data_IF_856120425139
#
_entry.id   IF_856120425139
#
_cell.length_a   1.000
_cell.length_b   1.000
_cell.length_c   1.000
_cell.angle_alpha   90.00
_cell.angle_beta   90.00
_cell.angle_gamma   90.00
#
_symmetry.space_group_name_H-M   'P 1'
#
loop_
_entity.id
_entity.type
_entity.pdbx_description
1 polymer ?
#
# COMPACT_ATOMS: atom_id res chain seq x y z
N UNK A 1 -10.53 -1.61 -5.93
CA UNK A 1 -9.51 -1.05 -5.40
C UNK A 1 -9.18 -1.21 -4.32
N UNK A 2 -8.48 -1.17 -2.72
CA UNK A 2 -9.15 -1.33 -1.81
C UNK A 2 -7.43 -0.88 -1.04
N UNK A 3 -7.80 0.37 -0.11
CA UNK A 3 -6.53 1.46 0.36
C UNK A 3 -5.67 0.43 0.84
N UNK A 4 -5.96 -0.96 1.94
CA UNK A 4 -5.10 -1.84 2.35
C UNK A 4 -4.23 -2.17 2.06
N UNK A 5 -4.92 -2.91 0.49
CA UNK A 5 -3.82 -3.56 -0.70
C UNK A 5 -2.48 -2.49 -1.36
N UNK A 6 -3.34 -1.21 -1.09
CA UNK A 6 -1.93 -0.01 -1.44
C UNK A 6 -1.16 0.38 -0.59
N UNK A 7 -1.46 0.10 0.69
CA UNK A 7 -0.39 -0.21 1.49
C UNK A 7 0.85 -0.72 1.87
N UNK A 8 -0.11 -2.10 1.64
CA UNK A 8 1.14 -3.13 1.43
C UNK A 8 2.01 -3.02 -0.01
N UNK A 9 1.32 -2.81 -0.89
CA UNK A 9 2.24 -2.91 -2.09
C UNK A 9 3.34 -1.87 -2.23
N UNK A 10 2.99 -0.50 -1.67
CA UNK A 10 3.62 0.44 -1.10
C UNK A 10 4.96 0.39 -0.06
N UNK A 11 4.52 -0.94 0.68
CA UNK A 11 5.44 -0.99 1.84
C UNK A 11 6.54 -2.39 1.05
N UNK A 12 5.95 -2.71 0.12
CA UNK A 12 7.09 -3.96 -0.88
C UNK A 12 7.74 -3.13 -1.36
N UNK A 13 7.14 -1.86 -2.43
CA UNK A 13 7.98 -1.25 -2.95
C UNK A 13 9.14 -0.19 -2.65
N UNK A 14 9.12 0.40 -1.16
CA UNK A 14 9.78 0.80 -0.53
C UNK A 14 10.92 -0.26 -0.10
N UNK A 15 10.35 -1.63 0.74
CA UNK A 15 11.61 -2.24 1.07
C UNK A 15 12.07 -3.55 0.33
N UNK A 16 11.53 -3.38 -0.74
CA UNK A 16 12.08 -4.37 -1.86
C UNK A 16 12.34 -5.58 -1.38
N UNK A 17 11.81 -6.22 -0.20
CA UNK A 17 11.68 -7.08 0.73
C UNK A 17 10.07 -7.34 1.75
N UNK A 18 9.77 -8.62 0.73
CA UNK A 18 8.32 -9.22 1.54
C UNK A 18 8.30 -9.92 3.05
N UNK A 19 9.71 -10.32 3.66
CA UNK A 19 9.79 -10.49 5.22
C UNK A 19 9.39 -8.98 5.82
N UNK A 20 10.23 -8.00 5.21
CA UNK A 20 10.48 -6.98 6.21
C UNK A 20 8.95 -6.16 5.88
N UNK A 21 8.88 -6.20 4.65
CA UNK A 21 7.18 -5.31 4.85
C UNK A 21 6.14 -6.00 5.65
N UNK A 22 6.44 -7.15 5.38
CA UNK A 22 5.38 -7.87 6.48
C UNK A 22 5.36 -8.05 8.10
N UNK A 23 6.79 -7.41 8.48
CA UNK A 23 6.94 -6.90 9.82
C UNK A 23 6.70 -6.09 9.48
N UNK A 24 6.96 -4.91 8.96
CA UNK A 24 6.61 -3.19 9.22
C UNK A 24 4.83 -3.51 9.26
N UNK A 25 4.68 -4.17 8.41
CA UNK A 25 2.87 -3.95 8.33
C UNK A 25 2.23 -5.22 9.60
N UNK A 26 3.30 -5.39 10.54
CA UNK A 26 2.76 -6.24 11.62
C UNK A 26 1.53 -7.37 10.40
N UNK A 27 1.98 -8.30 9.88
CA UNK A 27 1.49 -9.41 9.23
C UNK A 27 2.40 -10.23 8.86
N UNK A 28 1.60 -12.02 8.65
CA UNK A 28 2.32 -12.84 7.67
C UNK A 28 2.49 -12.43 6.73
N UNK A 29 3.70 -12.91 5.62
CA UNK A 29 4.03 -13.02 4.54
C UNK A 29 2.74 -13.37 3.39
N UNK A 30 2.07 -14.10 4.18
CA UNK A 30 1.00 -14.56 2.92
C UNK A 30 -0.24 -13.67 2.97
N UNK A 31 -0.59 -12.89 4.31
CA UNK A 31 -1.37 -12.09 4.02
C UNK A 31 -0.93 -10.59 3.44
N UNK A 32 0.07 -10.61 3.90
CA UNK A 32 0.92 -9.54 2.89
C UNK A 32 0.56 -9.62 1.32
N UNK A 33 1.03 -10.82 1.03
CA UNK A 33 1.00 -11.40 -0.48
C UNK A 33 0.32 -11.56 -1.15
N UNK A 34 -1.38 -12.16 -0.53
CA UNK A 34 -2.45 -12.28 -1.29
C UNK A 34 -3.09 -10.69 -2.01
N UNK A 35 -3.01 -9.77 -1.29
CA UNK A 35 -3.45 -8.66 -1.27
C UNK A 35 -3.07 -8.22 -2.37
N UNK A 36 -1.77 -7.88 -2.88
CA UNK A 36 -1.09 -7.41 -3.48
C UNK A 36 -0.88 -8.16 -4.95
N UNK A 37 -1.09 -9.52 -4.87
CA UNK A 37 -1.13 -10.26 -6.21
C UNK A 37 -2.75 -10.11 -7.02
N UNK A 38 -3.78 -9.84 -5.91
CA UNK A 38 -4.86 -8.88 -6.28
C UNK A 38 -4.81 -7.97 -6.88
N UNK A 39 -4.44 -6.99 -6.61
CA UNK A 39 -3.94 -5.80 -6.84
C UNK A 39 -3.48 -5.59 -8.14
N UNK A 40 -2.68 -6.63 -8.03
CA UNK A 40 -1.82 -7.04 -9.76
C UNK A 40 -2.45 -7.55 -10.42
N UNK A 41 -3.45 -8.42 -9.99
CA UNK A 41 -3.92 -8.73 -11.05
C UNK A 41 -5.86 -7.87 -11.69
N UNK A 42 -6.01 -6.48 -10.86
CA UNK A 42 -6.72 -5.91 -11.45
C UNK A 42 -6.21 -4.79 -12.36
N UNK A 43 -4.88 -4.68 -12.41
CA UNK A 43 -4.20 -4.03 -12.58
C UNK A 43 -3.41 -4.84 -14.63
N UNK A 44 -3.73 -5.78 -14.46
CA UNK A 44 -3.46 -6.88 -15.57
C UNK A 44 -2.16 -7.58 -15.80
N UNK A 45 -1.18 -7.22 -14.45
CA UNK A 45 -0.11 -8.24 -14.48
C UNK A 45 0.49 -7.65 -12.97
N UNK A 46 1.86 -8.60 -12.70
CA UNK A 46 2.30 -8.88 -11.87
C UNK A 46 3.16 -7.34 -11.18
N UNK A 47 2.99 -6.89 -10.21
CA UNK A 47 3.99 -5.84 -9.66
C UNK A 47 5.10 -5.79 -9.18
N UNK A 48 5.59 -7.29 -9.00
CA UNK A 48 6.80 -7.78 -8.64
C UNK A 48 7.59 -8.92 -9.24
N UNK A 49 8.72 -8.83 -9.25
CA UNK A 49 9.29 -10.18 -9.78
C UNK A 49 10.43 -10.61 -8.95
N UNK A 50 10.82 -11.66 -8.88
CA UNK A 50 11.93 -11.90 -8.26
C UNK A 50 12.93 -12.71 -9.55
N UNK A 51 14.59 -12.01 -9.26
CA UNK A 51 15.08 -12.05 -9.74
C UNK A 51 16.85 -12.21 -9.49
N UNK A 52 17.22 -13.29 -9.48
CA UNK A 52 18.70 -13.84 -8.53
C UNK A 52 18.50 -13.32 -7.24
N UNK A 53 17.19 -13.95 -6.51
CA UNK A 53 17.03 -14.01 -5.23
C UNK A 53 16.15 -12.36 -4.70
N UNK A 54 16.54 -11.60 -5.35
CA UNK A 54 16.09 -10.49 -4.67
C UNK A 54 14.86 -9.86 -5.37
N UNK A 55 13.92 -9.12 -4.47
CA UNK A 55 12.61 -8.68 -5.18
C UNK A 55 13.11 -7.29 -6.58
N UNK A 56 12.26 -6.80 -7.61
CA UNK A 56 12.51 -5.92 -8.51
C UNK A 56 11.28 -5.36 -8.15
N UNK A 57 10.35 -4.49 -8.72
CA UNK A 57 9.28 -3.82 -8.91
C UNK A 57 9.57 -4.60 -10.72
N UNK A 58 8.43 -4.61 -11.11
CA UNK A 58 8.08 -4.61 -13.01
C UNK A 58 8.01 -3.42 -12.89
N UNK A 59 7.80 -3.31 -14.76
CA UNK A 59 7.47 -1.37 -15.53
C UNK A 59 6.36 -1.35 -14.88
N UNK A 60 5.06 -2.37 -14.73
CA UNK A 60 4.00 -2.11 -14.58
C UNK A 60 3.99 -1.59 -12.87
N UNK A 61 4.82 -2.14 -12.00
CA UNK A 61 5.16 -2.42 -10.81
C UNK A 61 5.43 -0.67 -10.34
N UNK A 62 6.46 -0.33 -10.84
CA UNK A 62 6.95 0.84 -11.09
C UNK A 62 6.05 2.23 -11.77
N UNK A 63 5.25 1.91 -12.13
CA UNK A 63 4.22 3.30 -12.81
C UNK A 63 3.16 3.19 -11.70
N UNK A 64 2.78 1.56 -11.07
CA UNK A 64 1.57 2.05 -10.25
C UNK A 64 1.81 2.28 -8.95
N UNK A 65 3.40 2.23 -8.72
CA UNK A 65 3.51 3.01 -7.42
C UNK A 65 3.64 5.04 -7.39
N UNK A 66 4.06 5.22 -8.67
CA UNK A 66 3.53 6.33 -8.27
C UNK A 66 2.54 6.90 -8.61
N UNK A 67 1.49 6.43 -9.44
CA UNK A 67 0.22 6.70 -8.87
C UNK A 67 -0.30 6.24 -7.68
N UNK A 68 -0.09 5.34 -7.23
CA UNK A 68 -0.56 4.58 -5.79
C UNK A 68 -0.32 5.15 -4.90
N UNK A 69 1.17 5.81 -5.02
CA UNK A 69 1.59 6.63 -3.86
C UNK A 69 1.10 8.36 -3.81
N UNK A 70 0.51 8.45 -5.27
CA UNK A 70 -0.65 9.42 -4.85
C UNK A 70 -2.13 9.48 -3.66
N UNK A 71 -2.44 8.17 -4.71
CA UNK A 71 -3.55 8.14 -3.98
C UNK A 71 -3.54 7.95 -2.53
N UNK A 72 -2.64 6.95 -2.07
CA UNK A 72 -2.02 7.16 -0.82
C UNK A 72 -1.63 8.31 0.06
N UNK A 73 -0.89 9.73 -0.21
CA UNK A 73 -0.79 10.89 -0.10
C UNK A 73 -1.85 11.42 0.28
N UNK A 74 -2.79 11.63 -0.61
CA UNK A 74 -4.11 12.21 -1.04
C UNK A 74 -4.97 11.73 0.25
N UNK A 75 -5.22 10.53 0.37
CA UNK A 75 -6.12 9.68 1.21
C UNK A 75 -5.78 10.11 2.96
N UNK A 76 -4.15 10.16 3.37
CA UNK A 76 -3.52 10.67 4.38
C UNK A 76 -4.32 12.27 4.20
N UNK A 77 -3.87 13.17 3.32
CA UNK A 77 -4.57 14.34 3.36
C UNK A 77 -6.46 14.56 3.59
N UNK A 78 -6.71 13.71 3.32
CA UNK A 78 -7.97 13.62 3.64
C UNK A 78 -8.62 13.18 5.07
N UNK A 79 -8.14 12.67 5.59
CA UNK A 79 -8.07 12.15 6.86
C UNK A 79 -7.33 13.40 7.97
N UNK A 80 -6.64 14.23 7.38
CA UNK A 80 -5.82 15.08 8.21
C UNK A 80 -6.89 16.38 8.02
N UNK A 81 -7.46 16.55 6.77
CA UNK A 81 -8.32 17.47 6.29
C UNK A 81 -9.86 17.64 7.37
N UNK A 82 -9.93 16.29 7.80
CA UNK A 82 -11.12 15.80 7.96
C UNK A 82 -11.46 16.41 9.67
N UNK A 83 -9.90 16.22 10.37
CA UNK A 83 -9.82 16.48 11.97
C UNK A 83 -9.39 17.83 11.81
N UNK A 84 -9.01 18.53 10.99
CA UNK A 84 -8.87 19.78 10.88
C UNK A 84 -10.47 20.71 10.78
N UNK A 85 -11.31 20.30 10.01
CA UNK A 85 -12.64 20.50 9.67
C UNK A 85 -13.24 20.15 10.81
N UNK A 86 -13.43 19.39 12.01
CA UNK A 86 -13.98 19.39 12.90
C UNK A 86 -13.41 19.83 14.27
N UNK A 87 -12.31 20.51 14.40
CA UNK A 87 -11.62 21.07 14.88
C UNK A 87 -11.31 20.21 16.53
N UNK A 88 -10.76 20.53 17.33
CA UNK A 88 -10.22 19.99 18.48
C UNK A 88 -10.77 19.51 19.35
N UNK A 89 -12.50 20.30 19.36
CA UNK A 89 -13.11 19.66 20.82
C UNK A 89 -14.48 18.71 20.45
N UNK A 90 -14.13 18.36 18.61
CA UNK A 90 -14.82 17.58 18.11
C UNK A 90 -14.32 16.06 18.19
N UNK A 91 -15.06 15.31 19.71
CA UNK A 91 -15.00 14.10 19.83
C UNK A 91 -14.94 13.23 18.37
N UNK A 92 -14.59 12.32 18.38
CA UNK A 92 -14.19 11.32 17.18
C UNK A 92 -15.73 10.55 17.24
N UNK A 93 -16.39 10.68 16.01
CA UNK A 93 -18.09 10.02 16.15
C UNK A 93 -17.56 8.68 16.36
N UNK A 94 -18.95 8.00 17.41
CA UNK A 94 -18.75 6.69 17.83
C UNK A 94 -19.87 6.22 17.26
N UNK A 95 -19.60 6.23 16.12
CA UNK A 95 -20.93 5.42 15.29
C UNK A 95 -21.26 3.91 15.14
#
# INVERSE_FOLDING_TARGET
>A
MEFHRIYYFLTVAETLNFNRAAERCSVSQPVLRRPIQKLGAEFGGALFRRERGHTHLTELGKTMREFLGRVDASSQEALAAARKALGPESAPLNV
#
